data_IF_417862978775
#
_entry.id   IF_417862978775
#
_cell.length_a   1.000
_cell.length_b   1.000
_cell.length_c   1.000
_cell.angle_alpha   90.00
_cell.angle_beta   90.00
_cell.angle_gamma   90.00
#
_symmetry.space_group_name_H-M   'P 1'
#
loop_
_entity.id
_entity.type
_entity.pdbx_description
1 polymer ?
#
# COMPACT_ATOMS: atom_id res chain seq x y z
N UNK A 1 -6.25 -13.54 35.46
CA UNK A 1 -7.13 -13.88 34.31
C UNK A 1 -6.40 -13.19 33.01
N UNK A 2 -6.08 -14.08 32.18
CA UNK A 2 -5.16 -13.72 31.19
C UNK A 2 -6.20 -13.53 29.93
N UNK A 3 -4.72 -12.34 29.33
CA UNK A 3 -5.59 -11.62 27.98
C UNK A 3 -4.57 -11.68 27.18
N UNK A 4 -5.16 -12.41 25.65
CA UNK A 4 -4.19 -12.35 24.48
C UNK A 4 -4.50 -11.12 23.91
N UNK A 5 -3.56 -10.31 23.08
CA UNK A 5 -3.66 -9.65 22.36
C UNK A 5 -2.38 -9.60 20.82
N UNK A 6 -3.37 -9.60 19.64
CA UNK A 6 -2.46 -10.03 18.36
C UNK A 6 -2.67 -8.85 17.72
N UNK A 7 -1.72 -8.18 16.75
CA UNK A 7 -2.04 -7.35 15.61
C UNK A 7 -1.88 -8.12 14.40
N UNK A 8 -2.51 -8.40 13.47
CA UNK A 8 -2.46 -9.12 12.06
C UNK A 8 -3.00 -7.72 11.29
N UNK A 9 -2.06 -7.81 9.74
CA UNK A 9 -2.37 -7.32 8.92
C UNK A 9 -2.58 -8.16 7.90
N UNK A 10 -4.03 -7.41 6.66
CA UNK A 10 -4.99 -8.33 5.75
C UNK A 10 -4.54 -7.86 4.88
N UNK A 11 -4.46 -9.33 4.32
CA UNK A 11 -4.05 -8.72 3.28
C UNK A 11 -5.33 -9.03 1.93
N UNK A 12 -5.30 -9.23 0.57
CA UNK A 12 -6.05 -9.28 0.24
C UNK A 12 -6.86 -10.87 -0.26
N UNK A 13 -6.08 -11.52 -0.17
CA UNK A 13 -6.13 -12.99 0.22
C UNK A 13 -7.12 -12.87 1.13
N UNK A 14 -7.09 -12.26 2.54
CA UNK A 14 -7.88 -12.44 3.40
C UNK A 14 -9.17 -11.48 3.69
N UNK A 15 -9.12 -10.57 2.80
CA UNK A 15 -10.57 -9.94 2.45
C UNK A 15 -11.35 -10.89 1.85
N UNK A 16 -10.60 -11.66 0.82
CA UNK A 16 -11.50 -11.76 -0.51
C UNK A 16 -12.11 -13.30 -0.18
N UNK A 17 -11.26 -14.10 0.70
CA UNK A 17 -11.81 -15.17 1.24
C UNK A 17 -12.38 -15.04 2.50
N UNK A 18 -12.82 -13.61 3.02
CA UNK A 18 -13.60 -13.26 4.44
C UNK A 18 -12.93 -14.35 5.47
N UNK A 19 -11.46 -14.14 5.82
CA UNK A 19 -10.66 -15.01 6.74
C UNK A 19 -9.43 -14.13 7.58
N UNK A 20 -9.36 -14.42 8.31
CA UNK A 20 -8.44 -13.84 9.43
C UNK A 20 -7.60 -14.60 10.15
N UNK A 21 -6.30 -14.72 10.06
CA UNK A 21 -5.38 -15.36 11.06
C UNK A 21 -5.70 -15.57 12.59
N UNK A 22 -5.39 -16.63 13.04
CA UNK A 22 -5.86 -17.18 14.41
C UNK A 22 -4.93 -17.21 15.36
N UNK A 23 -4.37 -16.37 16.37
CA UNK A 23 -3.50 -16.40 16.93
C UNK A 23 -3.39 -17.91 17.67
N UNK A 24 -2.41 -18.39 17.73
CA UNK A 24 -2.16 -20.15 18.40
C UNK A 24 -2.24 -19.86 20.08
N UNK A 25 -2.49 -19.08 20.79
CA UNK A 25 -3.08 -19.02 21.89
C UNK A 25 -4.45 -18.80 22.35
N UNK A 26 -4.78 -18.16 21.15
CA UNK A 26 -6.56 -18.03 20.80
C UNK A 26 -7.13 -19.78 20.53
N UNK A 27 -6.55 -20.04 19.77
CA UNK A 27 -6.71 -21.65 18.53
C UNK A 27 -6.95 -22.66 20.10
N UNK A 28 -5.34 -22.66 20.61
CA UNK A 28 -5.66 -24.01 21.54
C UNK A 28 -6.58 -23.80 22.63
N UNK A 29 -7.34 -22.91 22.93
CA UNK A 29 -8.70 -22.69 23.77
C UNK A 29 -9.91 -22.61 23.05
N UNK A 30 -10.08 -22.43 22.08
CA UNK A 30 -11.17 -22.43 20.76
C UNK A 30 -11.37 -24.00 19.94
N UNK A 31 -9.77 -24.22 19.26
CA UNK A 31 -10.47 -25.08 18.40
C UNK A 31 -10.78 -27.02 18.53
N UNK A 32 -11.86 -26.62 19.65
CA UNK A 32 -12.70 -27.82 19.83
C UNK A 32 -14.28 -27.28 19.46
N UNK A 33 -14.29 -26.14 19.63
CA UNK A 33 -15.47 -25.47 19.17
C UNK A 33 -15.79 -25.70 18.34
N UNK A 34 -17.32 -25.90 17.78
CA UNK A 34 -17.94 -25.67 16.47
C UNK A 34 -17.86 -24.32 15.72
N UNK A 35 -18.17 -23.28 16.40
CA UNK A 35 -18.08 -21.84 16.46
C UNK A 35 -17.60 -21.15 17.05
N UNK A 36 -16.99 -19.93 16.84
CA UNK A 36 -16.20 -19.20 17.86
C UNK A 36 -17.42 -17.87 17.42
N UNK A 37 -17.31 -16.56 18.11
CA UNK A 37 -18.12 -15.66 18.01
C UNK A 37 -17.43 -15.07 17.88
N UNK A 38 -16.69 -14.30 16.87
CA UNK A 38 -16.09 -12.93 16.64
C UNK A 38 -17.08 -11.82 16.94
N UNK A 39 -16.68 -10.66 17.57
CA UNK A 39 -17.31 -9.17 17.42
C UNK A 39 -15.80 -8.57 16.60
N UNK A 40 -16.41 -7.69 15.94
CA UNK A 40 -15.79 -7.03 14.52
C UNK A 40 -16.25 -5.08 15.39
N UNK A 41 -15.22 -4.56 15.84
CA UNK A 41 -15.29 -3.03 15.98
C UNK A 41 -14.70 -2.42 15.82
N UNK A 42 -15.05 -1.81 14.52
CA UNK A 42 -14.85 -1.03 13.27
C UNK A 42 -15.67 0.77 12.90
N UNK A 43 -15.03 1.64 12.58
CA UNK A 43 -15.29 2.78 12.39
C UNK A 43 -15.63 3.07 10.88
N UNK A 44 -16.99 3.07 10.06
CA UNK A 44 -16.74 3.00 8.71
C UNK A 44 -15.98 4.05 8.25
N UNK A 45 -15.14 4.58 7.75
CA UNK A 45 -14.26 5.54 7.19
C UNK A 45 -13.91 6.32 8.36
N UNK A 46 -13.36 5.94 9.26
CA UNK A 46 -12.67 6.20 10.04
C UNK A 46 -13.87 7.13 11.10
N UNK A 47 -15.17 7.42 11.14
CA UNK A 47 -15.77 8.58 12.01
C UNK A 47 -17.51 7.35 12.48
N UNK A 48 -17.98 6.89 11.36
CA UNK A 48 -18.78 6.34 11.88
C UNK A 48 -18.66 4.76 12.91
N UNK A 49 -19.06 4.38 14.05
CA UNK A 49 -18.86 3.27 15.24
C UNK A 49 -19.68 2.54 14.29
N UNK A 50 -19.46 1.08 13.95
CA UNK A 50 -19.79 -0.14 13.69
C UNK A 50 -19.43 -1.32 14.71
N UNK A 51 -19.92 -1.98 14.84
CA UNK A 51 -20.19 -3.13 15.34
C UNK A 51 -20.85 -4.57 15.23
N UNK A 52 -20.13 -5.47 14.23
CA UNK A 52 -20.85 -6.61 13.68
C UNK A 52 -20.27 -7.34 14.62
N UNK A 53 -21.25 -9.23 14.26
CA UNK A 53 -20.86 -9.83 15.16
C UNK A 53 -21.18 -11.17 14.29
N UNK A 54 -20.13 -12.02 14.35
CA UNK A 54 -19.86 -13.14 13.15
C UNK A 54 -19.58 -14.82 14.05
N UNK A 55 -20.80 -15.78 13.63
CA UNK A 55 -20.19 -17.07 13.79
C UNK A 55 -19.23 -17.26 12.90
N UNK A 56 -17.96 -17.77 13.60
CA UNK A 56 -16.78 -17.73 12.47
C UNK A 56 -16.52 -19.80 13.11
N UNK A 57 -15.59 -20.04 11.95
CA UNK A 57 -15.07 -21.08 12.10
C UNK A 57 -13.35 -21.14 12.58
N UNK A 58 -12.45 -22.04 13.10
CA UNK A 58 -11.66 -22.10 13.24
C UNK A 58 -11.29 -23.70 12.51
N UNK A 59 -10.33 -23.08 11.21
CA UNK A 59 -9.55 -23.90 10.27
C UNK A 59 -8.48 -23.48 10.17
N UNK A 60 -7.55 -25.08 10.34
CA UNK A 60 -6.17 -25.31 10.20
C UNK A 60 -6.10 -25.52 8.63
N UNK A 61 -5.26 -24.88 7.52
CA UNK A 61 -4.64 -24.60 6.45
C UNK A 61 -2.88 -24.61 6.64
N UNK A 62 -2.58 -23.48 6.11
CA UNK A 62 -1.17 -23.10 5.92
C UNK A 62 -0.63 -22.68 7.37
N UNK A 63 -1.57 -22.14 8.35
CA UNK A 63 -1.78 -21.69 9.97
C UNK A 63 -3.31 -21.61 10.01
N UNK A 64 -3.34 -21.41 11.27
CA UNK A 64 -4.67 -21.40 11.96
C UNK A 64 -5.33 -19.86 11.77
N UNK A 65 -6.97 -20.28 11.29
CA UNK A 65 -7.77 -19.09 10.46
C UNK A 65 -8.86 -19.06 10.85
N UNK A 66 -9.80 -17.63 11.30
CA UNK A 66 -10.89 -17.31 11.55
C UNK A 66 -11.33 -17.54 9.83
N UNK A 67 -12.61 -18.12 9.84
CA UNK A 67 -13.32 -17.95 8.62
C UNK A 67 -15.31 -17.14 9.25
N UNK A 68 -15.37 -16.96 7.73
CA UNK A 68 -17.04 -16.59 7.84
C UNK A 68 -17.08 -14.75 8.11
N UNK A 69 -15.53 -13.90 7.95
CA UNK A 69 -15.59 -12.53 8.67
C UNK A 69 -16.34 -11.93 7.61
N UNK A 70 -17.06 -11.21 7.90
CA UNK A 70 -17.53 -10.18 7.05
C UNK A 70 -16.88 -8.91 7.02
N UNK A 71 -16.13 -8.12 5.73
CA UNK A 71 -15.42 -7.09 6.36
C UNK A 71 -15.87 -6.12 5.99
N UNK A 72 -15.65 -5.23 6.55
CA UNK A 72 -17.00 -4.18 6.20
C UNK A 72 -15.89 -3.02 4.73
N UNK A 73 -16.93 -2.64 3.90
CA UNK A 73 -16.09 -2.31 2.21
C UNK A 73 -15.32 -1.34 2.54
N UNK A 74 -14.70 -0.45 3.36
CA UNK A 74 -13.72 0.60 3.51
C UNK A 74 -12.43 -0.01 4.37
N UNK A 75 -12.46 -1.07 4.36
CA UNK A 75 -11.56 -2.05 4.93
C UNK A 75 -10.61 -2.17 3.62
N UNK A 76 -9.39 -2.16 3.84
CA UNK A 76 -8.28 -2.09 2.29
C UNK A 76 -7.05 -3.41 2.60
N UNK A 77 -6.71 -4.01 2.11
CA UNK A 77 -5.31 -4.61 1.76
C UNK A 77 -4.44 -3.52 2.84
N UNK A 78 -3.88 -4.49 3.65
CA UNK A 78 -2.71 -3.26 4.26
C UNK A 78 -3.31 -2.96 5.66
N UNK A 79 -4.28 -2.91 5.76
CA UNK A 79 -4.92 -2.61 6.66
C UNK A 79 -5.29 -3.49 8.35
N UNK A 80 -4.61 -2.65 9.74
CA UNK A 80 -4.25 -4.14 10.23
C UNK A 80 -5.57 -3.68 11.44
N UNK A 81 -5.89 -5.41 12.27
CA UNK A 81 -6.73 -5.53 12.92
C UNK A 81 -6.25 -6.02 14.22
N UNK A 82 -6.17 -5.27 15.40
CA UNK A 82 -6.02 -5.96 16.76
C UNK A 82 -7.18 -6.98 17.25
N UNK A 83 -6.66 -8.38 17.18
CA UNK A 83 -7.56 -9.79 18.05
C UNK A 83 -7.01 -9.64 19.41
N UNK A 84 -8.29 -9.53 19.74
CA UNK A 84 -8.07 -9.97 21.78
C UNK A 84 -8.88 -10.77 22.06
N UNK A 85 -8.60 -11.43 23.25
CA UNK A 85 -9.21 -12.78 23.84
C UNK A 85 -8.78 -12.45 25.34
N UNK A 86 -10.10 -13.00 26.38
CA UNK A 86 -9.87 -12.92 27.39
C UNK A 86 -9.86 -14.58 27.55
N UNK A 87 -9.59 -15.05 28.40
CA UNK A 87 -9.63 -16.37 29.16
C UNK A 87 -11.02 -16.72 30.11
N UNK A 88 -11.65 -17.46 29.48
CA UNK A 88 -13.25 -17.66 29.87
C UNK A 88 -14.45 -16.95 28.67
N UNK A 89 -14.25 -16.22 28.19
CA UNK A 89 -15.14 -15.66 27.36
C UNK A 89 -15.22 -16.46 26.15
N UNK A 90 -16.48 -16.21 25.61
CA UNK A 90 -16.55 -17.07 24.04
C UNK A 90 -16.65 -16.21 23.11
N UNK A 91 -16.35 -14.80 23.38
CA UNK A 91 -16.15 -14.04 22.10
C UNK A 91 -14.61 -13.23 21.89
N UNK A 92 -14.26 -13.40 20.35
CA UNK A 92 -12.74 -13.31 20.14
C UNK A 92 -13.53 -11.70 19.94
N UNK A 93 -12.52 -10.21 20.28
CA UNK A 93 -12.69 -9.09 19.59
C UNK A 93 -11.39 -8.76 18.20
N UNK A 94 -12.14 -8.29 17.61
CA UNK A 94 -10.86 -7.60 16.46
C UNK A 94 -11.73 -6.21 16.53
N UNK A 95 -10.07 -5.49 16.33
CA UNK A 95 -10.45 -4.29 16.37
C UNK A 95 -9.32 -3.36 15.38
N UNK A 96 -10.13 -2.44 14.55
CA UNK A 96 -9.28 -1.13 13.97
C UNK A 96 -9.04 -0.37 14.29
N UNK A 97 -7.93 0.40 14.31
CA UNK A 97 -7.52 1.66 14.99
C UNK A 97 -7.55 3.06 13.84
N UNK A 98 -8.39 3.87 14.10
CA UNK A 98 -8.46 5.08 12.90
C UNK A 98 -7.07 5.43 12.94
N UNK A 99 -7.05 6.23 11.81
CA UNK A 99 -5.30 7.32 11.57
C UNK A 99 -5.88 8.55 11.95
N UNK A 100 -5.54 9.10 13.12
CA UNK A 100 -5.62 10.32 13.31
C UNK A 100 -5.95 11.55 12.03
N UNK A 101 -4.82 11.11 11.03
CA UNK A 101 -4.62 11.84 9.91
C UNK A 101 -5.28 10.54 8.39
N UNK A 102 -6.63 10.79 7.73
CA UNK A 102 -6.85 9.69 6.64
C UNK A 102 -6.09 9.84 5.72
N UNK A 103 -5.00 9.36 4.99
CA UNK A 103 -4.58 9.01 3.74
C UNK A 103 -4.97 8.78 2.33
N UNK A 104 -4.51 8.92 0.99
CA UNK A 104 -4.76 8.16 0.27
C UNK A 104 -3.29 7.86 -0.38
N UNK A 105 -3.52 6.41 -0.66
CA UNK A 105 -2.04 6.04 -1.41
C UNK A 105 -2.40 5.27 -2.78
N UNK A 106 -1.65 6.08 -3.43
CA UNK A 106 -1.67 6.28 -5.04
C UNK A 106 -3.36 6.15 -5.96
N UNK A 107 -3.87 6.37 -4.57
CA UNK A 107 -5.51 6.86 -4.96
C UNK A 107 -6.36 6.12 -4.28
N UNK A 108 -5.84 5.29 -3.10
CA UNK A 108 -7.06 4.80 -2.44
C UNK A 108 -6.75 5.13 -0.94
N UNK A 109 -8.14 5.06 -0.64
CA UNK A 109 -7.87 5.84 1.10
C UNK A 109 -7.79 4.47 1.78
N UNK A 110 -7.13 5.19 3.11
CA UNK A 110 -7.02 4.48 4.44
C UNK A 110 -7.46 5.61 5.55
N UNK A 111 -8.45 4.85 6.36
CA UNK A 111 -8.60 5.42 7.40
C UNK A 111 -8.50 5.00 8.65
N UNK A 112 -7.60 3.62 8.59
CA UNK A 112 -7.26 2.71 9.47
C UNK A 112 -5.55 2.46 9.25
N UNK A 113 -5.60 2.41 10.46
CA UNK A 113 -3.84 2.10 10.58
C UNK A 113 -3.58 0.97 9.45
N UNK A 114 -2.23 0.59 9.07
CA UNK A 114 -1.97 0.03 7.80
C UNK A 114 -0.60 -0.49 8.17
N UNK A 115 -0.06 -1.49 6.94
CA UNK A 115 1.22 -1.94 6.89
C UNK A 115 1.64 -1.47 5.41
N UNK A 116 2.60 -0.47 5.26
CA UNK A 116 3.06 0.25 4.54
C UNK A 116 3.60 -0.95 3.18
N UNK A 117 4.60 -1.91 3.88
CA UNK A 117 4.77 -3.25 3.05
C UNK A 117 3.56 -3.97 2.08
N UNK A 118 2.96 -4.04 3.04
CA UNK A 118 1.54 -4.89 2.69
C UNK A 118 0.79 -4.05 1.56
N UNK A 119 0.61 -2.82 1.54
CA UNK A 119 -0.11 -2.02 0.36
C UNK A 119 0.95 -2.33 -0.51
N UNK A 120 2.23 -1.71 -0.51
CA UNK A 120 3.13 -1.94 -1.49
C UNK A 120 2.93 -3.25 -2.44
N UNK A 121 3.32 -4.36 -1.62
CA UNK A 121 3.48 -5.66 -2.39
C UNK A 121 2.04 -6.35 -2.91
N UNK A 122 0.69 -5.85 -2.12
CA UNK A 122 0.00 -6.81 -1.92
C UNK A 122 -1.56 -6.00 -3.34
N UNK A 123 -1.27 -4.71 -3.32
CA UNK A 123 -1.80 -3.93 -4.16
C UNK A 123 -1.50 -4.50 -5.53
N UNK A 124 -2.64 -4.99 -6.60
CA UNK A 124 -2.59 -5.26 -7.62
C UNK A 124 -2.90 -3.98 -8.59
N UNK A 125 -2.08 -3.41 -9.52
CA UNK A 125 -2.19 -2.00 -10.27
C UNK A 125 -3.31 -2.78 -11.84
N UNK A 126 -3.90 -2.21 -11.97
CA UNK A 126 -4.45 -2.31 -12.97
C UNK A 126 -3.69 -3.16 -14.27
N UNK A 127 -4.32 -3.79 -15.44
CA UNK A 127 -3.82 -4.25 -16.41
C UNK A 127 -3.17 -3.67 -17.68
N UNK A 128 -2.24 -2.96 -17.13
CA UNK A 128 -1.51 -1.84 -18.52
C UNK A 128 0.02 -2.49 -18.45
N UNK A 129 0.91 -1.91 -19.27
CA UNK A 129 1.78 -2.05 -19.34
C UNK A 129 3.23 -1.65 -18.83
N UNK A 130 2.32 -0.32 -18.03
CA UNK A 130 3.05 0.73 -17.28
C UNK A 130 2.34 -0.26 -15.33
N UNK A 131 1.26 -0.72 -15.17
CA UNK A 131 0.80 -1.33 -14.32
C UNK A 131 1.56 -3.16 -13.98
N UNK A 132 1.56 -3.58 -15.06
CA UNK A 132 2.84 -4.60 -14.89
C UNK A 132 4.04 -4.05 -14.28
N UNK A 133 5.07 -3.12 -15.15
CA UNK A 133 6.11 -2.54 -14.65
C UNK A 133 5.96 -2.54 -13.08
N UNK A 134 5.15 -1.38 -12.43
CA UNK A 134 5.12 -1.25 -11.28
C UNK A 134 4.53 -2.05 -10.52
N UNK A 135 4.33 -3.46 -10.78
CA UNK A 135 3.86 -4.70 -10.10
C UNK A 135 5.08 -5.44 -9.84
N UNK A 136 5.64 -5.26 -10.50
CA UNK A 136 7.43 -6.08 -11.05
C UNK A 136 7.92 -5.23 -9.61
N UNK A 137 8.35 -4.24 -9.96
CA UNK A 137 9.15 -3.76 -9.06
C UNK A 137 8.46 -4.04 -7.35
N UNK A 138 7.06 -3.10 -7.11
CA UNK A 138 6.65 -4.05 -5.79
C UNK A 138 6.63 -4.98 -5.34
N UNK A 139 6.64 -6.34 -5.84
CA UNK A 139 6.38 -7.69 -6.05
C UNK A 139 7.67 -7.82 -5.83
N UNK A 140 8.17 -7.71 -6.61
CA UNK A 140 10.07 -8.63 -6.07
C UNK A 140 10.96 -7.85 -5.65
N UNK A 141 10.92 -5.77 -5.75
CA UNK A 141 11.62 -5.25 -5.09
C UNK A 141 11.97 -5.11 -3.65
N UNK A 142 13.63 -5.08 -3.47
CA UNK A 142 13.24 -4.44 -2.12
C UNK A 142 12.52 -3.35 -1.38
N UNK A 143 11.63 -3.78 -0.32
CA UNK A 143 10.40 -3.03 0.32
C UNK A 143 10.87 -2.57 1.20
N UNK A 144 11.08 -1.36 1.82
CA UNK A 144 11.43 -0.67 3.26
C UNK A 144 9.99 -0.58 4.20
N UNK A 145 10.63 0.24 5.16
CA UNK A 145 9.47 0.13 5.87
C UNK A 145 8.53 1.25 6.00
N UNK A 146 8.38 1.90 4.99
CA UNK A 146 7.88 3.35 4.44
C UNK A 146 6.89 2.76 3.17
N UNK A 147 6.62 1.74 2.83
CA UNK A 147 6.28 1.35 1.64
C UNK A 147 6.76 1.70 0.62
N UNK A 148 8.08 2.62 0.61
CA UNK A 148 9.10 2.46 -0.65
C UNK A 148 10.01 1.29 -1.05
N UNK A 149 10.21 1.04 -2.16
CA UNK A 149 11.08 0.07 -2.65
C UNK A 149 11.74 0.33 -3.90
N UNK A 150 13.03 -0.32 -4.07
CA UNK A 150 14.02 -0.72 -5.14
C UNK A 150 13.82 -1.75 -5.60
N UNK A 151 14.26 -1.94 -7.62
CA UNK A 151 14.40 -2.44 -7.94
C UNK A 151 15.11 -2.18 -9.24
N UNK A 152 16.05 -3.56 -9.63
CA UNK A 152 17.30 -3.20 -10.31
C UNK A 152 16.37 -2.89 -11.99
N UNK A 153 16.73 -1.87 -12.49
CA UNK A 153 15.92 -1.95 -13.65
C UNK A 153 16.79 -2.91 -14.69
N UNK A 154 17.85 -3.50 -15.15
CA UNK A 154 18.50 -4.32 -15.63
C UNK A 154 17.32 -5.93 -15.65
N UNK A 155 16.98 -5.87 -14.51
CA UNK A 155 16.39 -6.92 -14.21
C UNK A 155 14.48 -6.75 -14.71
N UNK A 156 14.10 -5.99 -15.47
CA UNK A 156 13.05 -5.68 -15.44
C UNK A 156 12.12 -6.48 -16.46
N UNK A 157 13.28 -6.62 -17.96
CA UNK A 157 12.52 -6.84 -19.10
C UNK A 157 12.71 -8.90 -18.76
N UNK A 158 13.30 -9.14 -17.62
CA UNK A 158 12.60 -10.81 -17.23
C UNK A 158 11.19 -10.85 -16.72
N UNK A 159 11.24 -9.73 -15.84
CA UNK A 159 10.17 -9.64 -14.61
C UNK A 159 8.90 -9.28 -14.93
N UNK A 160 8.53 -8.03 -15.51
CA UNK A 160 7.73 -7.36 -15.99
C UNK A 160 6.26 -8.13 -16.97
N UNK A 161 7.18 -9.34 -17.68
CA UNK A 161 5.82 -10.06 -18.45
C UNK A 161 5.21 -9.05 -19.80
N UNK A 162 6.31 -8.24 -20.28
CA UNK A 162 5.91 -7.04 -21.15
C UNK A 162 6.16 -7.86 -22.83
N UNK A 163 6.62 -9.62 -22.96
CA UNK A 163 7.48 -10.07 -24.38
C UNK A 163 8.61 -9.80 -24.02
N UNK A 164 9.44 -10.27 -25.38
CA UNK A 164 10.79 -10.24 -25.57
C UNK A 164 10.94 -10.19 -26.97
N UNK A 165 12.17 -9.51 -27.23
CA UNK A 165 12.45 -8.62 -28.33
C UNK A 165 12.26 -7.17 -28.90
N UNK A 166 12.33 -6.43 -29.70
CA UNK A 166 12.24 -4.92 -30.04
C UNK A 166 10.96 -4.20 -29.54
N UNK A 167 10.35 -5.43 -29.61
CA UNK A 167 8.39 -4.80 -29.30
C UNK A 167 8.36 -4.81 -27.52
N UNK A 168 8.96 -5.94 -26.78
CA UNK A 168 8.77 -5.95 -25.54
C UNK A 168 9.97 -4.84 -24.83
N UNK A 169 11.09 -5.06 -25.54
CA UNK A 169 11.91 -3.79 -24.88
C UNK A 169 11.20 -2.59 -25.08
N UNK A 170 10.81 -2.22 -26.13
CA UNK A 170 9.78 -0.89 -26.63
C UNK A 170 8.86 -0.22 -25.46
N UNK A 171 7.87 -1.35 -25.19
CA UNK A 171 6.66 -0.92 -24.08
C UNK A 171 7.52 -1.02 -23.23
N UNK A 172 8.35 -1.81 -22.24
CA UNK A 172 9.01 -1.43 -21.01
C UNK A 172 9.48 -0.17 -21.11
N UNK A 173 10.30 0.18 -22.24
CA UNK A 173 11.09 1.96 -21.76
C UNK A 173 9.83 2.36 -21.79
N UNK A 174 8.62 2.46 -22.72
CA UNK A 174 7.86 3.68 -22.43
C UNK A 174 7.22 3.63 -21.48
N UNK A 175 6.56 2.31 -20.72
CA UNK A 175 5.98 1.75 -19.09
C UNK A 175 6.86 2.37 -18.13
N UNK A 176 8.20 2.56 -18.11
CA UNK A 176 9.45 2.93 -17.32
C UNK A 176 9.29 4.74 -17.47
N UNK A 177 9.03 5.01 -18.47
CA UNK A 177 9.26 6.86 -18.80
C UNK A 177 7.99 7.22 -18.75
N UNK A 178 7.04 6.67 -18.97
CA UNK A 178 5.43 7.00 -17.69
C UNK A 178 5.67 6.87 -16.82
N UNK A 179 6.20 5.93 -16.13
CA UNK A 179 6.34 5.83 -14.26
C UNK A 179 6.50 6.77 -13.91
N UNK A 180 7.84 7.06 -14.36
CA UNK A 180 9.07 8.20 -14.17
C UNK A 180 7.75 9.69 -14.08
N UNK A 181 7.72 10.40 -15.03
CA UNK A 181 6.68 11.45 -15.54
C UNK A 181 5.86 11.42 -14.41
N UNK A 182 4.86 10.88 -14.18
CA UNK A 182 4.03 10.78 -13.75
C UNK A 182 4.73 10.19 -11.71
N UNK A 183 5.64 10.61 -11.68
CA UNK A 183 6.70 10.23 -10.15
C UNK A 183 6.17 9.19 -9.42
N UNK A 184 5.80 7.96 -10.06
CA UNK A 184 6.04 6.91 -9.33
C UNK A 184 7.08 6.39 -8.91
N UNK A 185 8.32 6.80 -10.00
CA UNK A 185 9.52 5.93 -9.83
C UNK A 185 10.60 7.10 -10.14
N UNK A 186 11.67 6.88 -9.66
CA UNK A 186 12.86 7.41 -9.79
C UNK A 186 14.00 6.25 -10.24
N UNK A 187 14.48 7.20 -11.31
CA UNK A 187 16.24 6.16 -11.32
C UNK A 187 17.28 6.51 -10.25
N UNK A 188 17.94 5.96 -9.83
CA UNK A 188 18.76 5.71 -8.55
C UNK A 188 19.71 4.99 -9.04
N UNK A 189 21.23 5.61 -8.77
CA UNK A 189 22.23 4.54 -8.76
C UNK A 189 22.56 3.68 -7.34
N UNK A 190 22.19 2.40 -6.99
CA UNK A 190 22.30 1.47 -6.04
C UNK A 190 23.37 0.30 -6.38
N UNK A 191 23.45 -0.42 -5.59
CA UNK A 191 24.53 -1.73 -5.86
C UNK A 191 22.97 -2.79 -6.04
N UNK A 192 23.63 -4.13 -6.11
CA UNK A 192 23.44 -5.45 -6.17
C UNK A 192 24.21 -6.32 -5.43
N UNK A 193 24.07 -7.44 -4.46
CA UNK A 193 24.61 -8.27 -4.46
C UNK A 193 24.99 -9.51 -4.73
N UNK A 194 26.03 -10.74 -4.95
CA UNK A 194 26.19 -11.52 -5.48
C UNK A 194 24.89 -12.50 -5.99
N UNK A 195 23.73 -12.84 -5.18
CA UNK A 195 22.76 -12.87 -5.27
C UNK A 195 21.31 -12.08 -6.27
N UNK A 196 21.66 -10.77 -6.57
CA UNK A 196 20.71 -9.80 -7.03
C UNK A 196 20.00 -9.49 -6.38
N UNK A 197 20.38 -9.61 -5.55
CA UNK A 197 19.57 -8.37 -3.85
C UNK A 197 19.73 -7.04 -4.25
N UNK A 198 18.94 -5.96 -4.38
CA UNK A 198 19.13 -4.88 -4.32
C UNK A 198 19.94 -3.98 -3.35
N UNK A 199 20.46 -3.16 -3.27
CA UNK A 199 20.54 -2.09 -1.88
C UNK A 199 21.03 -0.36 -2.33
N UNK A 200 20.30 0.44 -1.91
CA UNK A 200 20.36 1.48 -2.00
C UNK A 200 20.21 2.38 -0.51
N UNK A 201 21.45 2.90 -0.18
CA UNK A 201 22.27 3.46 -0.96
C UNK A 201 23.28 2.48 -1.62
N UNK A 202 23.78 3.08 -2.20
CA UNK A 202 24.91 1.77 -2.92
C UNK A 202 26.44 1.37 -1.69
N UNK A 203 26.36 0.18 -1.80
CA UNK A 203 27.44 -0.53 -0.80
C UNK A 203 28.46 -1.09 -1.21
N UNK A 204 29.68 -0.39 -0.98
CA UNK A 204 30.95 -0.42 -1.18
C UNK A 204 31.31 -2.08 -1.13
N UNK A 205 31.69 -2.33 -2.52
CA UNK A 205 32.54 -3.59 -2.95
C UNK A 205 31.44 -4.37 -3.76
N UNK A 206 30.02 -3.85 -3.73
CA UNK A 206 28.96 -4.20 -4.43
C UNK A 206 28.99 -4.02 -6.07
N UNK A 207 28.49 -4.52 -7.30
CA UNK A 207 28.15 -4.19 -8.16
C UNK A 207 27.40 -2.77 -8.31
N UNK A 208 27.94 -1.72 -9.08
CA UNK A 208 26.86 -0.72 -9.10
C UNK A 208 25.67 -1.19 -10.27
N UNK A 209 24.55 -0.74 -10.15
CA UNK A 209 23.80 -0.60 -11.07
C UNK A 209 22.66 0.44 -10.83
N UNK A 210 21.61 0.59 -12.14
CA UNK A 210 20.54 1.91 -12.10
C UNK A 210 19.57 0.78 -11.39
N UNK A 211 18.86 1.81 -10.05
CA UNK A 211 18.09 1.03 -9.66
C UNK A 211 16.75 2.01 -10.12
N UNK A 212 15.37 1.44 -10.33
CA UNK A 212 14.36 2.40 -9.88
C UNK A 212 13.68 2.07 -8.90
N UNK A 213 13.90 2.93 -7.83
CA UNK A 213 13.07 3.69 -6.59
C UNK A 213 12.14 4.16 -7.08
N UNK A 214 10.40 3.46 -6.42
CA UNK A 214 9.18 3.54 -6.31
C UNK A 214 8.90 4.26 -4.68
N UNK A 215 8.41 5.58 -4.71
CA UNK A 215 7.73 6.16 -3.94
C UNK A 215 6.26 6.24 -3.98
N UNK A 216 5.47 5.55 -2.95
CA UNK A 216 3.84 5.64 -2.48
C UNK A 216 3.54 7.27 -2.70
N UNK A 217 2.42 7.20 -4.08
CA UNK A 217 2.06 8.59 -3.96
C UNK A 217 1.04 8.70 -2.62
N UNK A 218 1.30 9.46 -1.74
CA UNK A 218 0.72 10.06 -0.71
C UNK A 218 -0.24 11.28 -0.84
N UNK A 219 -1.42 11.42 -0.50
CA UNK A 219 -2.26 12.62 0.20
C UNK A 219 -2.99 12.71 0.61
N UNK A 220 -3.69 13.39 1.27
CA UNK A 220 -4.46 13.71 2.50
C UNK A 220 -6.08 12.85 1.88
N UNK A 221 -6.59 11.94 2.62
CA UNK A 221 -7.56 11.29 2.15
C UNK A 221 -8.91 12.49 2.39
N UNK A 222 -9.89 12.47 1.33
CA UNK A 222 -11.02 13.35 1.56
C UNK A 222 -11.70 12.85 3.00
N UNK A 223 -12.09 13.92 3.68
CA UNK A 223 -12.58 13.62 4.40
C UNK A 223 -14.61 13.49 4.24
N UNK A 224 -14.88 12.56 5.10
CA UNK A 224 -16.19 11.24 4.96
C UNK A 224 -17.21 12.26 4.91
N UNK A 225 -17.04 13.82 5.46
CA UNK A 225 -18.23 14.64 5.37
C UNK A 225 -17.58 15.76 4.91
N UNK A 226 -16.59 16.13 3.54
CA UNK A 226 -16.68 17.11 2.63
C UNK A 226 -18.13 16.74 1.57
N UNK A 227 -18.43 17.83 1.72
CA UNK A 227 -19.70 18.16 0.58
C UNK A 227 -19.35 17.58 -0.80
N UNK A 228 -17.99 17.86 -1.19
CA UNK A 228 -17.60 17.64 -2.71
C UNK A 228 -17.09 15.87 -3.07
N UNK A 229 -17.42 15.24 -1.77
CA UNK A 229 -17.20 13.74 -2.01
C UNK A 229 -18.71 12.54 -1.96
N UNK A 230 -18.89 12.80 -3.31
CA UNK A 230 -19.95 11.84 -4.12
C UNK A 230 -19.32 10.61 -4.02
N UNK A 231 -19.80 9.36 -2.96
CA UNK A 231 -19.09 8.39 -3.46
C UNK A 231 -20.27 7.63 -4.64
N UNK A 232 -19.65 7.73 -6.07
CA UNK A 232 -20.13 7.08 -6.55
C UNK A 232 -18.54 5.85 -6.98
N UNK A 233 -18.49 4.75 -6.19
CA UNK A 233 -17.28 3.63 -6.52
C UNK A 233 -18.41 2.21 -5.53
N UNK A 234 -19.92 2.45 -6.73
CA UNK A 234 -19.54 0.57 -6.49
C UNK A 234 -19.49 0.07 -7.99
N UNK A 235 -18.88 -0.37 -8.41
CA UNK A 235 -18.94 -0.99 -9.95
C UNK A 235 -18.61 -0.50 -10.94
N UNK A 236 -17.52 0.01 -11.14
CA UNK A 236 -17.09 0.86 -12.26
C UNK A 236 -15.68 1.67 -12.82
N UNK A 237 -14.71 1.26 -12.20
CA UNK A 237 -13.69 2.24 -12.60
C UNK A 237 -14.14 2.63 -14.12
N UNK A 238 -15.22 3.64 -14.43
CA UNK A 238 -15.02 3.90 -16.08
C UNK A 238 -14.17 5.02 -16.23
N UNK A 239 -13.36 5.05 -17.16
CA UNK A 239 -12.40 6.44 -17.47
C UNK A 239 -12.76 8.27 -17.09
N UNK A 240 -12.41 7.97 -15.69
CA UNK A 240 -12.66 9.97 -15.78
C UNK A 240 -11.49 10.25 -15.66
N UNK A 241 -10.89 11.36 -16.70
CA UNK A 241 -9.76 11.95 -16.97
C UNK A 241 -9.41 12.99 -15.59
N UNK A 242 -8.29 12.02 -14.65
CA UNK A 242 -8.01 12.62 -13.45
C UNK A 242 -6.32 13.87 -13.83
N UNK A 243 -6.66 14.74 -13.41
CA UNK A 243 -5.43 15.66 -13.17
C UNK A 243 -5.49 15.47 -11.47
N UNK A 244 -4.16 15.15 -11.35
CA UNK A 244 -3.92 14.95 -10.38
C UNK A 244 -3.13 16.33 -9.89
N UNK A 245 -3.54 16.68 -8.87
CA UNK A 245 -2.79 18.34 -7.95
C UNK A 245 -1.28 18.30 -7.71
N UNK A 246 -0.46 18.77 -7.75
CA UNK A 246 0.74 19.04 -7.45
C UNK A 246 0.89 18.49 -6.02
N UNK A 247 1.88 17.83 -5.53
CA UNK A 247 1.83 16.97 -3.67
C UNK A 247 3.50 16.50 -4.12
N UNK A 248 3.68 16.77 -2.69
CA UNK A 248 5.11 16.39 -2.14
C UNK A 248 5.33 14.86 -1.66
N UNK A 249 6.29 14.47 -2.32
CA UNK A 249 6.22 12.92 -2.65
C UNK A 249 7.80 12.70 -1.51
N UNK A 250 7.80 11.65 -0.75
CA UNK A 250 9.00 11.23 -0.13
C UNK A 250 10.28 11.22 -1.34
N UNK A 251 11.64 11.25 -1.11
CA UNK A 251 12.45 10.75 -2.19
C UNK A 251 13.81 9.78 -1.13
N UNK A 252 14.43 9.41 -2.06
CA UNK A 252 14.94 8.12 -1.60
C UNK A 252 15.77 8.12 -0.43
N UNK A 253 16.01 7.63 0.73
CA UNK A 253 17.29 8.00 1.49
C UNK A 253 18.72 8.45 1.36
N UNK A 254 18.81 9.60 1.81
CA UNK A 254 20.16 10.58 1.31
C UNK A 254 19.99 11.19 0.02
N UNK A 255 18.69 11.09 -0.73
CA UNK A 255 18.49 12.15 -1.80
C UNK A 255 17.80 13.43 -1.68
N UNK A 256 18.29 14.44 -2.37
CA UNK A 256 17.81 15.81 -2.24
C UNK A 256 16.48 16.36 -3.17
N UNK A 257 16.08 17.13 -3.39
CA UNK A 257 15.46 17.53 -4.10
C UNK A 257 16.44 18.55 -5.13
N UNK A 258 16.30 18.46 -6.26
CA UNK A 258 16.45 18.94 -7.62
C UNK A 258 16.16 20.71 -7.38
N UNK A 259 17.48 21.51 -7.76
CA UNK A 259 16.89 22.81 -7.69
C UNK A 259 16.10 23.31 -8.72
N UNK A 260 15.53 22.38 -9.78
CA UNK A 260 14.30 22.79 -10.68
C UNK A 260 13.08 22.53 -9.96
N UNK A 261 13.12 20.96 -8.73
CA UNK A 261 12.21 20.71 -8.14
C UNK A 261 11.87 21.75 -6.79
N UNK A 262 12.33 22.31 -6.20
CA UNK A 262 12.84 23.36 -5.36
C UNK A 262 11.87 24.50 -6.03
N UNK A 263 12.20 24.95 -7.16
CA UNK A 263 11.84 26.31 -7.97
C UNK A 263 10.54 25.89 -8.30
N UNK A 264 9.76 24.23 -8.86
CA UNK A 264 8.31 24.25 -8.74
C UNK A 264 7.10 24.18 -7.24
N UNK A 265 8.17 24.05 -6.32
CA UNK A 265 7.31 23.92 -5.22
C UNK A 265 7.60 25.27 -4.71
N UNK A 266 8.24 26.29 -5.02
CA UNK A 266 8.06 28.03 -4.51
C UNK A 266 7.15 28.19 -5.56
N UNK A 267 6.89 27.92 -6.27
CA UNK A 267 6.12 28.87 -7.38
C UNK A 267 4.33 27.86 -7.49
N UNK A 268 4.48 26.83 -7.02
CA UNK A 268 3.40 26.41 -6.26
C UNK A 268 2.97 26.73 -4.79
N UNK A 269 3.56 27.06 -3.88
CA UNK A 269 3.53 27.56 -3.00
C UNK A 269 2.62 29.03 -3.08
N UNK A 270 3.25 29.75 -4.07
CA UNK A 270 3.29 31.04 -4.01
C UNK A 270 1.43 31.22 -5.02
N UNK A 271 1.50 30.29 -5.54
CA UNK A 271 0.20 30.11 -7.01
C UNK A 271 -1.06 29.45 -5.84
N UNK A 272 -1.09 29.47 -4.40
CA UNK A 272 -1.71 28.64 -3.62
C UNK A 272 -2.13 26.89 -4.19
N UNK A 273 -1.26 26.23 -4.81
CA UNK A 273 -1.87 24.98 -5.27
C UNK A 273 -1.06 23.79 -4.85
N UNK A 274 -0.82 24.19 -3.51
CA UNK A 274 -0.20 23.41 -2.44
C UNK A 274 0.09 24.30 -0.83
N UNK A 275 -0.32 23.62 0.42
CA UNK A 275 -0.10 24.12 1.50
C UNK A 275 0.70 23.79 2.32
N UNK A 276 1.41 22.03 1.64
CA UNK A 276 2.47 21.35 2.76
C UNK A 276 4.03 22.11 2.68
N UNK A 277 4.32 21.48 4.00
CA UNK A 277 5.96 22.58 3.72
C UNK A 277 6.35 20.81 3.11
N UNK A 278 7.61 21.36 2.37
CA UNK A 278 8.76 20.51 1.78
C UNK A 278 9.92 20.36 2.74
N UNK A 279 9.46 19.10 3.56
CA UNK A 279 10.33 18.73 4.17
C UNK A 279 11.82 17.83 3.88
N UNK A 280 12.80 18.13 4.89
CA UNK A 280 13.71 17.01 4.19
C UNK A 280 13.60 15.96 3.88
N UNK A 281 14.19 15.53 2.57
CA UNK A 281 13.91 14.27 1.89
C UNK A 281 12.97 14.26 1.03
N UNK A 282 11.97 14.95 1.17
CA UNK A 282 10.94 15.23 0.41
C UNK A 282 11.33 16.04 -1.23
N UNK A 283 10.30 15.89 -2.24
CA UNK A 283 10.51 16.56 -3.29
C UNK A 283 8.92 17.33 -4.09
N UNK A 284 8.89 18.38 -4.79
CA UNK A 284 7.41 18.52 -4.91
C UNK A 284 7.62 17.95 -6.62
N UNK A 285 6.24 17.05 -6.91
CA UNK A 285 5.58 16.50 -8.18
C UNK A 285 4.76 18.16 -8.85
N UNK A 286 4.74 18.06 -9.98
CA UNK A 286 3.73 18.84 -10.41
C UNK A 286 2.53 18.50 -11.01
N UNK A 287 1.26 18.86 -10.92
CA UNK A 287 -0.28 18.69 -11.43
C UNK A 287 0.49 18.28 -12.76
N UNK A 288 0.16 16.94 -12.94
CA UNK A 288 0.04 16.52 -14.04
C UNK A 288 -1.27 15.28 -14.46
N UNK A 289 -1.40 15.00 -15.73
CA UNK A 289 -2.35 14.37 -16.29
C UNK A 289 -1.98 12.75 -16.05
N UNK A 290 -3.20 12.02 -15.10
CA UNK A 290 -3.30 10.42 -15.66
C UNK A 290 -3.77 9.98 -16.68
N UNK A 291 -3.50 9.32 -17.46
CA UNK A 291 -4.12 8.52 -18.47
C UNK A 291 -4.16 7.24 -17.59
N UNK A 292 -6.05 6.74 -17.33
CA UNK A 292 -6.14 5.31 -17.04
C UNK A 292 -5.92 4.49 -18.49
#
# INVERSE_FOLDING_TARGET
>A
MHTVSRRVTLWRADLDASVCAAPEEIVEALQYRDTVTVVLEHRVKGVTPGREVFDARLQQDVGWQFLGIGWPADLQTGMRVTISWQSGRDAVVMRSTVLEEPMRIDGVNYYHEYDPKVVTRDIVPQKSNRGQVLNAIRKLGQVYEDGSAVFPEPALAKQAGLGRGAKGAFLLKNAVEQLIREGYVTRVEGSVDATGHPSYPAVDGQELVDLLFYAPLVDPAPHPNDPEYDDEDGEGHDRREHWVKGFVRKLPPGAQPTEKQLAAYHRALESEQIDEELEPGYTYVKKHHRHG
#
